data_IF_897296215768
#
_entry.id   IF_897296215768
#
_cell.length_a   1.000
_cell.length_b   1.000
_cell.length_c   1.000
_cell.angle_alpha   90.00
_cell.angle_beta   90.00
_cell.angle_gamma   90.00
#
_symmetry.space_group_name_H-M   'P 1'
#
loop_
_entity.id
_entity.type
_entity.pdbx_description
1 polymer ?
#
# COMPACT_ATOMS: atom_id res chain seq x y z
N UNK A 1 -32.72 -38.55 32.08
CA UNK A 1 -32.84 -38.58 30.58
C UNK A 1 -31.97 -37.48 30.00
N UNK A 2 -31.69 -38.41 28.96
CA UNK A 2 -30.49 -37.55 28.58
C UNK A 2 -30.58 -36.72 27.41
N UNK A 3 -30.13 -35.48 27.66
CA UNK A 3 -30.07 -34.80 26.17
C UNK A 3 -28.41 -35.99 25.37
N UNK A 4 -28.98 -35.81 24.43
CA UNK A 4 -28.07 -36.62 23.26
C UNK A 4 -27.46 -35.09 22.64
N UNK A 5 -26.63 -35.19 22.73
CA UNK A 5 -26.07 -33.82 21.31
C UNK A 5 -25.18 -34.69 20.43
N UNK A 6 -25.18 -35.15 19.61
CA UNK A 6 -24.73 -35.36 18.16
C UNK A 6 -23.50 -34.48 18.02
N UNK A 7 -22.50 -35.18 16.95
CA UNK A 7 -21.38 -34.75 17.14
C UNK A 7 -21.26 -33.31 15.72
N UNK A 8 -21.59 -32.05 16.19
CA UNK A 8 -21.13 -31.29 15.14
C UNK A 8 -20.10 -31.36 14.58
N UNK A 9 -20.30 -31.86 13.32
CA UNK A 9 -19.11 -31.92 12.14
C UNK A 9 -18.82 -30.48 11.65
N UNK A 10 -17.89 -29.58 12.88
CA UNK A 10 -17.24 -28.26 12.31
C UNK A 10 -16.59 -28.61 11.06
N UNK A 11 -17.05 -28.13 9.81
CA UNK A 11 -16.28 -28.68 8.72
C UNK A 11 -14.69 -27.30 8.91
N UNK A 12 -13.59 -28.08 8.71
CA UNK A 12 -11.99 -27.40 8.94
C UNK A 12 -12.16 -26.28 7.53
N UNK A 13 -12.46 -25.43 8.02
CA UNK A 13 -11.77 -24.74 6.49
C UNK A 13 -10.40 -24.86 6.23
N UNK A 14 -9.53 -25.69 5.39
CA UNK A 14 -8.16 -25.83 5.25
C UNK A 14 -7.76 -24.90 4.32
N UNK A 15 -7.96 -23.09 4.86
CA UNK A 15 -7.15 -22.64 4.80
C UNK A 15 -5.25 -22.83 4.47
N UNK A 16 -5.02 -22.74 3.33
CA UNK A 16 -3.49 -22.82 2.83
C UNK A 16 -2.94 -22.00 3.74
N UNK A 17 -2.24 -22.44 4.48
CA UNK A 17 -1.19 -22.01 5.53
C UNK A 17 0.49 -22.06 4.61
N UNK A 18 0.79 -21.26 3.45
CA UNK A 18 1.35 -20.92 3.36
C UNK A 18 2.43 -20.11 4.46
N UNK A 19 3.34 -19.76 4.85
CA UNK A 19 4.27 -18.73 5.21
C UNK A 19 3.27 -18.28 5.32
N UNK A 20 3.33 -17.22 6.66
CA UNK A 20 2.81 -16.07 6.29
C UNK A 20 4.45 -14.96 6.54
N UNK A 21 4.95 -14.34 5.44
CA UNK A 21 5.84 -13.69 5.13
C UNK A 21 5.76 -13.20 6.86
N UNK A 22 7.17 -12.97 7.77
CA UNK A 22 7.75 -12.16 8.53
C UNK A 22 7.01 -10.73 8.57
N UNK A 23 5.96 -10.15 9.50
CA UNK A 23 5.56 -8.58 9.53
C UNK A 23 6.96 -8.51 10.41
N UNK A 24 8.28 -8.04 9.64
CA UNK A 24 9.34 -7.50 9.94
C UNK A 24 10.25 -7.64 9.45
N UNK A 25 11.03 -7.41 7.97
CA UNK A 25 11.43 -7.78 7.49
C UNK A 25 11.54 -6.11 6.28
N UNK A 26 11.34 -5.16 6.91
CA UNK A 26 12.04 -3.80 6.08
C UNK A 26 13.27 -4.33 5.57
N UNK A 27 13.19 -4.76 4.35
CA UNK A 27 14.52 -5.01 3.60
C UNK A 27 15.56 -4.09 4.23
N UNK A 28 17.09 -4.07 3.87
CA UNK A 28 17.89 -3.09 4.52
C UNK A 28 17.84 -1.67 3.41
N UNK A 29 17.02 -2.33 2.17
CA UNK A 29 16.88 -1.24 1.41
C UNK A 29 15.10 -0.38 1.80
N UNK A 30 15.38 0.85 2.62
CA UNK A 30 14.38 1.51 3.10
C UNK A 30 12.73 1.45 2.67
N UNK A 31 11.49 1.69 3.28
CA UNK A 31 10.61 1.34 2.85
C UNK A 31 9.88 1.70 1.34
N UNK A 32 9.35 0.96 0.75
CA UNK A 32 9.11 1.06 -0.53
C UNK A 32 7.37 1.69 -0.38
N UNK A 33 7.93 3.28 -0.99
CA UNK A 33 6.82 3.93 -0.57
C UNK A 33 6.79 4.62 -1.89
N UNK A 34 5.81 4.64 -3.14
CA UNK A 34 5.45 5.12 -4.54
C UNK A 34 4.36 5.95 -4.58
N UNK A 35 4.31 6.56 -5.33
CA UNK A 35 2.78 7.19 -5.37
C UNK A 35 3.02 7.53 -6.63
N UNK A 36 1.55 7.69 -7.34
CA UNK A 36 1.04 8.38 -8.36
C UNK A 36 0.58 9.76 -9.11
N UNK A 37 1.00 10.79 -8.32
CA UNK A 37 0.13 12.28 -8.56
C UNK A 37 -0.57 12.96 -9.49
N UNK A 38 -1.79 13.40 -9.04
CA UNK A 38 -2.58 13.76 -10.09
C UNK A 38 -3.01 15.54 -10.16
N UNK A 39 -2.50 15.90 -10.78
CA UNK A 39 -2.89 17.59 -10.96
C UNK A 39 -3.70 18.19 -11.22
N UNK A 40 -4.38 19.52 -10.94
CA UNK A 40 -5.62 19.94 -11.68
C UNK A 40 -4.80 21.92 -11.63
N UNK A 41 -5.01 22.36 -12.54
CA UNK A 41 -4.45 23.58 -12.49
C UNK A 41 -5.22 24.42 -14.19
N UNK A 42 -5.60 26.11 -13.77
CA UNK A 42 -6.49 26.45 -14.36
C UNK A 42 -5.33 27.15 -15.02
N UNK A 43 -4.09 27.21 -14.50
CA UNK A 43 -2.98 28.41 -14.48
C UNK A 43 -2.31 27.77 -15.29
N UNK A 44 -2.52 28.64 -16.98
CA UNK A 44 -1.79 28.65 -18.14
C UNK A 44 -0.20 28.05 -18.10
N UNK A 45 0.53 29.40 -17.35
CA UNK A 45 2.03 28.41 -17.20
C UNK A 45 2.60 27.50 -16.45
N UNK A 46 1.39 26.66 -15.82
CA UNK A 46 1.50 25.43 -15.42
C UNK A 46 0.57 24.18 -15.58
N UNK A 47 -0.18 24.40 -16.87
CA UNK A 47 -1.04 23.68 -17.64
C UNK A 47 -0.77 22.08 -17.98
N UNK A 48 0.91 22.21 -18.19
CA UNK A 48 2.04 20.72 -18.12
C UNK A 48 1.87 20.03 -17.53
N UNK A 49 1.68 20.65 -15.59
CA UNK A 49 1.36 19.21 -14.42
C UNK A 49 -0.22 18.85 -14.84
N UNK A 50 -0.92 19.61 -15.63
CA UNK A 50 -2.36 18.40 -15.76
C UNK A 50 -2.22 17.32 -16.69
N UNK A 51 -1.04 17.67 -17.36
CA UNK A 51 -1.14 16.72 -18.81
C UNK A 51 -0.01 16.22 -18.79
N UNK A 52 0.65 15.48 -17.53
CA UNK A 52 1.72 14.84 -17.28
C UNK A 52 1.69 13.98 -16.31
N UNK A 53 1.77 12.42 -16.83
CA UNK A 53 2.28 11.66 -15.98
C UNK A 53 3.61 11.51 -15.38
N UNK A 54 3.16 11.78 -13.27
CA UNK A 54 4.37 11.55 -12.81
C UNK A 54 4.58 10.29 -11.47
N UNK A 55 5.66 9.89 -11.70
CA UNK A 55 6.00 9.06 -10.28
C UNK A 55 6.57 9.88 -9.10
N UNK A 56 6.31 9.36 -7.76
CA UNK A 56 6.60 10.42 -6.67
C UNK A 56 7.05 9.26 -5.95
N UNK A 57 8.35 9.00 -5.70
CA UNK A 57 9.69 8.92 -4.54
C UNK A 57 9.15 9.18 -3.45
N UNK A 58 8.46 8.67 -1.74
CA UNK A 58 8.07 9.41 -0.91
C UNK A 58 8.95 8.67 0.03
N UNK A 59 9.28 9.49 1.07
CA UNK A 59 10.35 8.81 2.31
C UNK A 59 10.08 10.14 3.31
N UNK A 60 10.17 9.59 4.79
CA UNK A 60 9.54 10.32 6.04
C UNK A 60 10.83 11.45 5.85
N UNK A 61 10.19 12.53 6.26
CA UNK A 61 10.92 13.91 6.48
C UNK A 61 10.71 14.28 8.38
N UNK A 62 11.28 13.99 9.01
CA UNK A 62 11.11 14.49 10.20
C UNK A 62 9.66 13.98 10.90
N UNK A 63 9.28 14.41 12.28
CA UNK A 63 8.21 14.25 13.00
C UNK A 63 6.99 14.91 11.82
N UNK A 64 6.00 13.59 11.74
CA UNK A 64 4.87 14.04 10.89
C UNK A 64 4.98 14.03 9.71
N UNK A 65 6.42 14.27 8.93
CA UNK A 65 5.83 14.57 7.36
C UNK A 65 6.75 13.87 6.28
N UNK A 66 6.45 13.71 5.11
CA UNK A 66 6.82 12.63 4.03
C UNK A 66 6.97 13.63 2.66
N UNK A 67 8.75 13.86 2.41
CA UNK A 67 8.76 14.08 1.57
C UNK A 67 8.56 13.35 -0.19
N UNK A 68 8.29 13.85 -0.62
CA UNK A 68 8.28 13.25 -1.98
C UNK A 68 8.88 13.90 -3.38
N UNK A 69 9.90 13.15 -4.14
CA UNK A 69 10.64 13.28 -4.83
C UNK A 69 9.66 13.36 -6.28
N UNK A 70 9.51 14.06 -7.01
CA UNK A 70 8.24 13.75 -8.05
C UNK A 70 9.23 13.75 -9.65
N UNK A 71 8.81 12.79 -10.32
CA UNK A 71 9.38 12.78 -11.47
C UNK A 71 8.25 13.04 -12.66
N UNK A 72 8.56 13.90 -13.80
CA UNK A 72 7.61 13.38 -14.70
C UNK A 72 7.71 12.56 -15.72
N UNK A 73 7.25 11.55 -16.43
CA UNK A 73 7.66 10.48 -17.32
C UNK A 73 7.68 11.20 -18.82
N UNK A 74 7.97 10.64 -19.66
CA UNK A 74 7.85 11.42 -21.17
C UNK A 74 7.86 10.47 -21.81
#
# INVERSE_FOLDING_TARGET
>A
MEHVEGPSTARRPTGCGGPTPPQGASTEAGHYYRTSPVFRTDDPAHHWLAETVFVGLARPGGEGAVIIRMYALK
#
